data_IF_861362562776
#
_entry.id   IF_861362562776
#
_cell.length_a   1.000
_cell.length_b   1.000
_cell.length_c   1.000
_cell.angle_alpha   90.00
_cell.angle_beta   90.00
_cell.angle_gamma   90.00
#
_symmetry.space_group_name_H-M   'P 1'
#
loop_
_entity.id
_entity.type
_entity.pdbx_description
1 polymer ?
#
# COMPACT_ATOMS: atom_id res chain seq x y z
N UNK A 1 9.89 1.48 9.89
CA UNK A 1 9.33 2.76 10.03
C UNK A 1 9.85 3.88 8.49
N UNK A 2 8.56 4.56 7.95
CA UNK A 2 9.08 5.68 6.50
C UNK A 2 8.66 6.80 7.41
N UNK A 3 9.41 7.92 7.15
CA UNK A 3 9.49 8.94 7.76
C UNK A 3 9.76 10.40 6.22
N UNK A 4 8.71 10.88 6.15
CA UNK A 4 9.46 11.72 4.77
C UNK A 4 9.35 13.34 5.65
N UNK A 5 10.09 14.00 5.14
CA UNK A 5 10.53 15.38 5.76
C UNK A 5 10.32 16.43 4.44
N UNK A 6 9.63 17.45 4.34
CA UNK A 6 9.37 18.84 3.26
C UNK A 6 9.48 17.65 1.95
N UNK A 7 8.79 16.61 1.51
CA UNK A 7 8.72 16.01 0.65
C UNK A 7 8.55 17.05 -0.11
N UNK A 8 8.72 17.52 -1.87
CA UNK A 8 7.98 17.94 -2.76
C UNK A 8 8.76 17.29 -4.52
N UNK A 9 7.41 17.33 -4.90
CA UNK A 9 7.86 17.15 -6.35
C UNK A 9 6.86 17.85 -7.01
N UNK A 10 7.76 18.07 -8.27
CA UNK A 10 7.28 19.05 -9.19
C UNK A 10 7.91 18.99 -10.47
N UNK A 11 6.66 19.50 -11.63
CA UNK A 11 7.03 18.30 -12.47
C UNK A 11 7.20 19.99 -13.70
N UNK A 12 7.86 19.64 -14.66
CA UNK A 12 7.85 21.11 -15.90
C UNK A 12 6.67 20.45 -17.00
N UNK A 13 5.93 21.54 -16.87
CA UNK A 13 4.67 21.47 -18.13
C UNK A 13 5.25 22.11 -19.17
N UNK A 14 4.61 22.01 -20.36
CA UNK A 14 4.73 22.98 -21.95
C UNK A 14 4.79 24.23 -21.27
N UNK A 15 5.46 25.02 -22.26
CA UNK A 15 4.86 26.45 -22.08
C UNK A 15 6.07 27.12 -20.86
N UNK A 16 7.64 26.47 -20.35
CA UNK A 16 8.00 26.69 -18.81
C UNK A 16 7.03 26.55 -17.61
N UNK A 17 5.83 26.06 -17.76
CA UNK A 17 5.12 26.37 -16.30
C UNK A 17 5.43 25.47 -15.33
N UNK A 18 5.67 24.85 -14.01
CA UNK A 18 5.92 23.93 -13.34
C UNK A 18 4.54 23.54 -12.35
N UNK A 19 4.04 22.45 -11.90
CA UNK A 19 3.30 21.84 -11.60
C UNK A 19 3.61 21.39 -10.10
N UNK A 20 3.34 21.36 -9.22
CA UNK A 20 3.56 20.53 -7.95
C UNK A 20 2.82 19.73 -8.13
N UNK A 21 2.77 18.27 -8.10
CA UNK A 21 2.36 17.16 -7.88
C UNK A 21 2.43 16.76 -6.14
N UNK A 22 3.27 17.04 -5.42
CA UNK A 22 3.90 17.04 -4.29
C UNK A 22 4.30 18.11 -3.70
N UNK A 23 4.32 18.78 -2.67
CA UNK A 23 4.41 20.08 -1.90
C UNK A 23 4.42 20.12 -0.03
N UNK A 24 5.73 19.87 0.01
CA UNK A 24 5.79 19.97 1.46
C UNK A 24 5.22 18.72 2.24
N UNK A 25 5.33 17.68 1.80
CA UNK A 25 4.43 16.61 2.52
C UNK A 25 5.71 16.53 3.92
N UNK A 26 5.13 16.79 4.83
CA UNK A 26 5.64 15.71 6.18
C UNK A 26 4.69 14.63 6.67
N UNK A 27 5.51 13.72 6.82
CA UNK A 27 4.36 12.22 7.18
C UNK A 27 5.64 11.15 7.83
N UNK A 28 5.21 11.09 9.08
CA UNK A 28 6.01 9.48 10.13
C UNK A 28 4.75 8.46 9.70
N UNK A 29 4.92 7.03 9.23
CA UNK A 29 4.33 6.31 9.95
C UNK A 29 5.46 5.31 10.86
N UNK A 30 4.65 5.05 11.74
CA UNK A 30 5.89 4.21 12.89
C UNK A 30 5.94 2.53 12.40
N UNK A 31 6.72 1.63 13.12
CA UNK A 31 6.98 0.32 12.50
C UNK A 31 5.57 -0.31 12.77
N UNK A 32 5.48 -1.08 11.93
CA UNK A 32 3.87 -2.11 12.05
C UNK A 32 2.58 -1.55 12.00
N UNK A 33 2.80 -0.42 11.80
CA UNK A 33 1.08 0.57 11.55
C UNK A 33 1.39 0.56 9.78
N UNK A 34 -0.12 0.89 9.36
CA UNK A 34 -0.80 0.95 8.52
C UNK A 34 -1.02 2.33 8.17
N UNK A 35 -0.39 2.69 7.25
CA UNK A 35 -0.69 4.37 6.71
C UNK A 35 -1.62 4.37 5.49
N UNK A 36 -2.91 4.95 5.44
CA UNK A 36 -3.79 4.86 4.31
C UNK A 36 -3.75 6.47 4.09
N UNK A 37 -2.96 6.59 2.47
CA UNK A 37 -3.23 7.81 1.59
C UNK A 37 -3.83 8.15 1.34
N UNK A 38 -5.27 8.86 1.72
CA UNK A 38 -6.62 9.18 1.03
C UNK A 38 -6.61 10.25 0.67
N UNK A 39 -7.63 10.88 -0.24
CA UNK A 39 -7.57 11.66 -1.13
C UNK A 39 -8.39 11.58 -2.75
N UNK A 40 -8.64 12.75 -3.11
CA UNK A 40 -9.02 12.54 -4.73
C UNK A 40 -8.36 12.18 -5.72
N UNK A 41 -8.25 11.99 -7.07
CA UNK A 41 -8.07 12.18 -8.33
C UNK A 41 -6.95 12.75 -8.60
N UNK A 42 -5.56 12.13 -8.69
CA UNK A 42 -4.50 13.26 -8.82
C UNK A 42 -4.26 14.65 -7.65
N UNK A 43 -4.19 14.28 -5.89
CA UNK A 43 -3.55 15.09 -5.27
C UNK A 43 -2.15 14.70 -5.42
N UNK A 44 -1.70 13.53 -5.34
CA UNK A 44 -0.33 13.28 -5.21
C UNK A 44 0.14 12.08 -4.35
N UNK A 45 -1.10 11.39 -4.41
CA UNK A 45 -0.39 9.97 -3.55
C UNK A 45 0.37 8.78 -4.32
N UNK A 46 -0.34 8.52 -5.35
CA UNK A 46 0.74 7.54 -5.86
C UNK A 46 2.56 8.40 -6.42
N UNK A 47 2.54 9.75 -6.13
CA UNK A 47 3.01 10.21 -6.76
C UNK A 47 4.37 10.01 -5.41
N UNK A 48 3.45 10.45 -4.24
CA UNK A 48 4.36 9.81 -2.74
C UNK A 48 4.84 8.58 -3.07
N UNK A 49 3.82 7.60 -3.12
CA UNK A 49 4.36 6.39 -3.31
C UNK A 49 5.35 5.75 -4.29
N UNK A 50 5.10 6.29 -5.16
CA UNK A 50 6.56 6.18 -6.48
C UNK A 50 7.90 6.57 -5.86
N UNK A 51 7.93 8.13 -5.14
CA UNK A 51 9.08 9.10 -4.78
C UNK A 51 9.55 7.85 -3.37
N UNK A 52 9.03 7.47 -2.54
CA UNK A 52 9.54 6.35 -1.41
C UNK A 52 10.43 5.21 -2.09
N UNK A 53 9.50 4.41 -3.19
CA UNK A 53 10.39 3.35 -4.14
C UNK A 53 11.33 3.86 -4.90
N UNK A 54 11.28 5.10 -5.30
CA UNK A 54 12.63 5.53 -6.05
C UNK A 54 11.97 5.46 -7.61
N UNK A 55 11.00 5.44 -8.16
CA UNK A 55 10.40 5.02 -9.46
C UNK A 55 10.41 6.33 -9.35
N UNK A 56 10.63 7.71 -8.72
CA UNK A 56 10.40 9.04 -9.47
C UNK A 56 11.41 9.72 -8.32
N UNK A 57 12.00 10.47 -8.39
CA UNK A 57 13.25 11.17 -7.90
C UNK A 57 12.17 12.64 -6.68
N UNK A 58 12.13 12.87 -5.83
CA UNK A 58 12.24 13.72 -5.34
C UNK A 58 12.67 15.20 -5.93
N UNK A 59 11.59 16.06 -5.86
CA UNK A 59 12.73 17.49 -6.12
C UNK A 59 13.23 17.98 -5.16
N UNK A 60 12.82 17.83 -4.12
CA UNK A 60 13.27 18.41 -2.46
C UNK A 60 12.74 17.68 -1.16
N UNK A 61 13.21 17.45 -0.42
CA UNK A 61 12.83 17.00 0.87
C UNK A 61 13.72 15.55 0.65
N UNK A 62 13.75 14.96 2.25
CA UNK A 62 14.08 13.70 2.63
C UNK A 62 12.94 12.78 2.59
N UNK A 63 13.59 11.13 2.59
CA UNK A 63 12.49 9.93 2.63
C UNK A 63 13.58 9.27 3.47
N UNK A 64 13.29 9.11 4.40
CA UNK A 64 13.74 7.73 5.69
C UNK A 64 13.14 6.67 5.52
N UNK A 65 14.04 5.18 5.82
CA UNK A 65 13.29 4.17 5.84
C UNK A 65 14.08 3.48 6.96
N UNK A 66 13.50 3.13 7.97
CA UNK A 66 14.54 2.84 9.32
C UNK A 66 15.36 3.55 10.06
N UNK A 67 15.40 5.09 9.80
CA UNK A 67 15.95 6.33 9.71
C UNK A 67 17.20 6.75 9.16
N UNK A 68 17.54 5.80 8.16
CA UNK A 68 18.24 5.96 6.85
C UNK A 68 18.02 6.69 5.74
N UNK A 69 18.99 7.17 5.03
CA UNK A 69 17.80 8.49 4.00
C UNK A 69 18.18 7.61 2.83
N UNK A 70 17.37 7.27 2.13
CA UNK A 70 17.17 6.39 0.98
C UNK A 70 18.03 7.16 -0.22
N UNK A 71 18.49 8.50 -0.44
CA UNK A 71 18.82 9.09 -1.26
C UNK A 71 20.59 8.48 -1.74
N UNK A 72 20.98 8.08 -0.54
CA UNK A 72 22.35 7.58 -1.04
C UNK A 72 22.21 6.22 -1.03
N UNK A 73 21.37 5.24 -0.83
CA UNK A 73 21.02 3.91 -0.93
C UNK A 73 21.19 3.38 -2.30
N UNK A 74 22.07 2.10 -2.66
CA UNK A 74 21.80 2.26 -4.25
C UNK A 74 20.14 1.50 -4.18
N UNK A 75 19.73 2.09 -5.48
CA UNK A 75 18.28 1.95 -5.94
C UNK A 75 17.59 0.26 -5.90
N UNK A 76 18.82 -0.78 -6.16
CA UNK A 76 18.46 -2.47 -6.22
C UNK A 76 18.12 -2.57 -4.78
N UNK A 77 18.89 -2.48 -4.08
CA UNK A 77 19.09 -2.90 -2.86
C UNK A 77 18.13 -2.23 -1.36
N UNK A 78 16.97 -0.99 -1.83
CA UNK A 78 16.27 -0.23 -1.88
C UNK A 78 14.82 -0.91 -2.03
N UNK A 79 14.58 -1.17 -3.42
CA UNK A 79 13.55 -1.80 -3.79
C UNK A 79 13.48 -3.55 -3.42
N UNK A 80 14.62 -4.33 -2.94
CA UNK A 80 14.46 -5.49 -2.49
C UNK A 80 14.04 -5.48 -1.10
N UNK A 81 13.94 -4.76 -0.27
CA UNK A 81 13.71 -4.15 0.95
C UNK A 81 12.23 -3.82 1.33
N UNK A 82 11.65 -3.41 -0.22
CA UNK A 82 10.10 -2.61 -0.29
C UNK A 82 9.69 -3.62 -1.16
N UNK A 83 8.40 -4.44 -0.49
CA UNK A 83 7.57 -4.81 -1.15
C UNK A 83 6.25 -3.78 -2.25
N UNK A 84 5.82 -4.37 -3.14
CA UNK A 84 5.18 -3.13 -4.10
C UNK A 84 3.80 -3.55 -4.85
N UNK A 85 3.32 -3.24 -4.76
CA UNK A 85 1.80 -3.59 -5.23
C UNK A 85 1.09 -2.50 -6.33
N UNK A 86 1.60 -2.75 -7.22
CA UNK A 86 1.05 -1.74 -8.25
C UNK A 86 -0.29 -1.82 -8.70
N UNK A 87 -1.00 -0.51 -9.13
CA UNK A 87 -2.46 -0.42 -9.08
C UNK A 87 -2.96 -1.28 -10.18
N UNK A 88 -2.20 -1.95 -11.44
CA UNK A 88 -2.22 -3.04 -12.26
C UNK A 88 -2.00 -4.16 -11.79
N UNK A 89 -2.53 -5.55 -11.65
CA UNK A 89 -1.96 -6.47 -10.80
C UNK A 89 -0.62 -6.83 -11.37
N UNK A 90 -0.30 -6.73 -12.66
CA UNK A 90 1.22 -6.59 -13.31
C UNK A 90 1.88 -8.23 -12.70
N UNK A 91 0.93 -8.94 -12.84
CA UNK A 91 1.95 -10.02 -12.89
C UNK A 91 2.34 -10.83 -14.19
N UNK A 92 3.89 -11.62 -14.13
CA UNK A 92 4.43 -11.98 -15.35
C UNK A 92 3.10 -13.12 -16.31
N UNK A 93 2.77 -12.35 -17.24
CA UNK A 93 1.73 -13.38 -17.81
C UNK A 93 2.59 -14.81 -18.36
N UNK A 94 4.10 -14.79 -18.75
CA UNK A 94 4.68 -16.06 -19.54
C UNK A 94 5.09 -16.96 -18.09
N UNK A 95 4.97 -16.61 -16.74
CA UNK A 95 5.43 -17.09 -15.66
C UNK A 95 3.75 -17.56 -14.81
N UNK A 96 4.41 -19.08 -14.81
CA UNK A 96 3.42 -19.84 -13.43
C UNK A 96 3.51 -18.42 -11.92
N UNK A 97 2.25 -18.98 -11.60
CA UNK A 97 1.83 -18.44 -10.14
C UNK A 97 3.27 -18.56 -9.53
N UNK A 98 3.55 -19.89 -9.03
CA UNK A 98 4.85 -19.94 -8.10
C UNK A 98 6.07 -19.37 -8.63
N UNK A 99 6.44 -18.91 -10.03
CA UNK A 99 7.66 -18.20 -10.77
C UNK A 99 7.32 -16.41 -10.48
N UNK A 100 5.99 -16.41 -10.52
CA UNK A 100 5.87 -15.04 -9.96
C UNK A 100 5.94 -14.95 -8.37
N UNK A 101 5.33 -15.33 -7.38
CA UNK A 101 5.38 -15.02 -6.43
C UNK A 101 7.20 -15.38 -6.35
N UNK A 102 7.83 -16.36 -6.57
CA UNK A 102 9.31 -16.48 -6.49
C UNK A 102 10.28 -15.72 -6.45
N UNK A 103 9.92 -15.00 -7.93
CA UNK A 103 10.60 -13.85 -8.62
C UNK A 103 11.80 -13.11 -7.87
N UNK A 104 11.66 -12.49 -7.11
CA UNK A 104 12.33 -11.83 -5.91
C UNK A 104 13.30 -11.98 -5.15
N UNK A 105 12.38 -13.52 -4.50
CA UNK A 105 13.30 -14.57 -3.85
C UNK A 105 14.39 -14.80 -4.31
N UNK A 106 14.04 -15.42 -5.79
CA UNK A 106 15.21 -15.82 -6.34
C UNK A 106 16.46 -15.50 -7.05
N UNK A 107 16.05 -13.93 -7.04
CA UNK A 107 16.84 -12.67 -7.53
C UNK A 107 17.84 -12.54 -5.72
N UNK A 108 17.09 -12.94 -5.02
CA UNK A 108 18.16 -12.70 -3.72
C UNK A 108 18.80 -14.11 -3.34
N UNK A 109 18.79 -15.15 -4.39
CA UNK A 109 19.45 -16.07 -4.46
C UNK A 109 19.06 -17.45 -3.58
N UNK A 110 17.47 -17.20 -3.29
CA UNK A 110 17.00 -18.52 -2.38
C UNK A 110 17.23 -19.37 -3.68
N UNK A 111 17.34 -20.63 -2.32
CA UNK A 111 17.01 -22.31 -2.95
C UNK A 111 15.62 -22.74 -3.86
N UNK A 112 15.74 -23.24 -4.57
CA UNK A 112 14.32 -23.71 -4.65
C UNK A 112 13.48 -24.31 -3.95
N UNK A 113 13.79 -25.17 -3.13
CA UNK A 113 12.92 -25.63 -1.94
C UNK A 113 12.74 -24.64 -0.91
N UNK A 114 13.83 -23.72 -0.64
CA UNK A 114 13.00 -22.13 0.55
C UNK A 114 11.75 -21.53 -0.63
N UNK A 115 11.82 -21.36 -1.95
CA UNK A 115 11.21 -20.81 -2.59
C UNK A 115 10.09 -21.30 -2.78
N UNK A 116 9.65 -22.96 -2.87
CA UNK A 116 8.51 -23.58 -3.13
C UNK A 116 8.01 -23.27 -1.75
N UNK A 117 8.42 -23.78 -0.53
CA UNK A 117 7.67 -23.70 0.93
C UNK A 117 7.51 -22.45 1.03
N UNK A 118 8.51 -20.97 0.15
CA UNK A 118 7.89 -19.66 1.41
C UNK A 118 6.27 -19.68 0.07
N UNK A 119 6.21 -20.09 -1.13
CA UNK A 119 5.38 -19.84 -1.80
C UNK A 119 4.21 -20.54 -1.23
N UNK A 120 3.61 -21.62 -0.82
CA UNK A 120 2.79 -22.59 -0.30
C UNK A 120 2.35 -21.67 0.75
N UNK A 121 3.34 -21.57 2.01
CA UNK A 121 2.75 -20.58 3.08
C UNK A 121 2.36 -19.71 2.75
N UNK A 122 2.57 -18.56 1.87
CA UNK A 122 1.95 -17.50 1.42
C UNK A 122 0.76 -17.95 0.69
N UNK A 123 0.40 -18.49 0.23
CA UNK A 123 -1.01 -19.32 -1.02
C UNK A 123 -1.90 -19.60 0.19
N UNK A 124 -1.46 -19.92 1.60
CA UNK A 124 -2.21 -20.64 2.14
C UNK A 124 -2.80 -18.95 3.27
N UNK A 125 -1.58 -18.34 3.21
CA UNK A 125 -2.87 -16.97 4.06
C UNK A 125 -3.70 -16.36 3.16
N UNK A 126 -3.58 -16.81 1.98
CA UNK A 126 -4.85 -15.88 1.16
C UNK A 126 -5.92 -16.98 0.52
N UNK A 127 -5.98 -17.80 1.62
CA UNK A 127 -6.88 -18.84 1.17
C UNK A 127 -6.86 -19.65 -0.24
N UNK A 128 -5.72 -20.04 -0.52
CA UNK A 128 -5.83 -20.71 -1.76
C UNK A 128 -4.56 -21.20 -1.95
N UNK A 129 -5.28 -22.47 -2.45
CA UNK A 129 -4.73 -24.20 -2.44
C UNK A 129 -3.43 -24.11 -3.48
N UNK A 130 -2.14 -24.31 -2.87
CA UNK A 130 -0.69 -24.60 -3.54
C UNK A 130 -1.19 -25.34 -4.49
N UNK A 131 -1.39 -26.28 -4.40
CA UNK A 131 -1.21 -27.85 -5.07
C UNK A 131 -2.61 -27.30 -6.24
N UNK A 132 -3.35 -27.00 -6.14
CA UNK A 132 -4.15 -26.40 -7.41
C UNK A 132 -3.98 -25.19 -8.32
N UNK A 133 -3.02 -23.94 -7.71
CA UNK A 133 -2.93 -22.89 -8.36
C UNK A 133 -1.31 -22.45 -8.64
N UNK A 134 -0.58 -23.22 -7.82
CA UNK A 134 0.88 -22.63 -8.12
C UNK A 134 1.73 -23.12 -9.50
N UNK A 135 0.81 -23.94 -10.15
CA UNK A 135 1.68 -24.15 -11.88
C UNK A 135 0.62 -23.80 -12.93
N UNK A 136 -0.54 -23.07 -12.31
CA UNK A 136 -0.91 -22.35 -13.07
C UNK A 136 -0.52 -20.77 -13.46
N UNK A 137 -1.03 -20.34 -15.14
CA UNK A 137 -1.31 -19.17 -15.10
C UNK A 137 -1.56 -17.85 -15.06
N UNK A 138 -1.25 -16.38 -14.92
CA UNK A 138 -2.01 -15.54 -14.60
C UNK A 138 -3.77 -15.29 -15.42
N UNK A 139 -3.63 -15.80 -16.84
CA UNK A 139 -4.91 -15.74 -17.86
C UNK A 139 -5.63 -16.76 -17.33
N UNK A 140 -5.55 -17.85 -16.43
CA UNK A 140 -6.16 -18.92 -16.03
C UNK A 140 -6.81 -18.41 -14.55
N UNK A 141 -6.60 -17.49 -14.04
CA UNK A 141 -7.08 -17.15 -12.66
C UNK A 141 -8.03 -15.69 -13.16
N UNK A 142 -8.89 -15.31 -11.87
CA UNK A 142 -10.15 -14.48 -11.70
C UNK A 142 -9.13 -13.29 -11.38
N UNK A 143 -9.52 -12.01 -11.86
CA UNK A 143 -9.04 -10.52 -11.38
C UNK A 143 -8.62 -10.74 -9.74
N UNK A 144 -10.12 -10.77 -8.93
CA UNK A 144 -9.60 -11.41 -7.62
C UNK A 144 -8.28 -12.22 -7.13
N UNK A 145 -8.34 -13.26 -7.63
CA UNK A 145 -7.05 -14.10 -7.83
C UNK A 145 -5.69 -13.55 -7.98
N UNK A 146 -5.91 -13.36 -9.35
CA UNK A 146 -4.56 -12.27 -9.47
C UNK A 146 -4.41 -11.09 -8.65
N UNK A 147 -5.18 -10.58 -8.10
CA UNK A 147 -4.88 -9.55 -7.08
C UNK A 147 -3.84 -10.17 -5.96
N UNK A 148 -4.48 -11.02 -5.24
CA UNK A 148 -4.22 -11.84 -4.18
C UNK A 148 -2.67 -12.23 -4.59
N UNK A 149 -2.69 -12.97 -5.13
CA UNK A 149 -0.93 -13.44 -6.03
C UNK A 149 -0.44 -11.86 -5.75
N UNK A 150 -0.68 -10.72 -6.72
CA UNK A 150 0.25 -9.70 -6.23
C UNK A 150 0.83 -9.25 -5.09
N UNK A 151 -0.35 -9.24 -4.37
CA UNK A 151 -0.16 -8.99 -2.64
C UNK A 151 0.82 -9.82 -2.05
N UNK A 152 0.91 -10.94 -2.27
CA UNK A 152 1.65 -12.16 -1.34
C UNK A 152 3.13 -12.03 -2.52
N UNK A 153 3.13 -11.70 -3.63
CA UNK A 153 4.57 -11.82 -4.46
C UNK A 153 5.19 -10.65 -3.73
N UNK A 154 4.19 -9.43 -3.48
CA UNK A 154 5.36 -8.21 -2.57
C UNK A 154 5.76 -8.74 -1.27
N UNK A 155 5.04 -9.87 -1.17
CA UNK A 155 5.81 -10.34 0.36
C UNK A 155 6.91 -11.51 0.54
N UNK A 156 6.95 -12.00 -0.68
CA UNK A 156 7.60 -13.21 -0.73
C UNK A 156 9.32 -13.35 -0.11
N UNK A 157 9.63 -12.14 -0.12
CA UNK A 157 11.20 -11.58 -0.08
C UNK A 157 10.96 -11.23 1.86
N UNK A 158 9.94 -11.18 2.46
CA UNK A 158 9.94 -10.93 3.47
C UNK A 158 10.09 -9.25 3.88
N UNK A 159 9.76 -8.75 2.68
CA UNK A 159 10.20 -6.71 2.86
C UNK A 159 9.38 -6.38 4.66
N UNK A 160 10.72 -5.32 4.48
CA UNK A 160 9.49 -5.08 6.09
C UNK A 160 8.70 -3.97 5.76
N UNK A 161 8.75 -3.03 4.57
CA UNK A 161 8.02 -1.89 3.98
C UNK A 161 7.12 -2.70 2.99
N UNK A 162 5.98 -2.36 3.03
CA UNK A 162 5.07 -2.78 1.58
C UNK A 162 4.42 -1.32 1.00
N UNK A 163 3.94 -1.25 0.27
CA UNK A 163 4.03 -0.15 -0.46
C UNK A 163 2.71 -0.59 -1.15
N UNK A 164 1.29 -0.31 -1.35
CA UNK A 164 0.42 -0.86 -2.58
C UNK A 164 -0.04 0.43 -2.58
N UNK A 165 -0.16 0.54 -4.41
CA UNK A 165 -0.68 1.46 -4.81
C UNK A 165 -2.65 0.97 -5.75
N UNK A 166 -3.47 1.97 -4.51
CA UNK A 166 -4.88 1.65 -5.19
C UNK A 166 -5.15 0.08 -5.35
N UNK A 167 -4.60 -0.92 -3.95
CA UNK A 167 -4.30 -2.77 -4.30
C UNK A 167 -5.85 -3.24 -4.43
N UNK A 168 -6.74 -2.51 -4.56
CA UNK A 168 -7.96 -3.37 -4.02
C UNK A 168 -9.16 -3.02 -5.61
N UNK A 169 -8.72 -1.31 -6.38
CA UNK A 169 -9.57 -0.60 -7.01
C UNK A 169 -10.78 -1.80 -8.27
N UNK A 170 -9.51 -2.74 -8.68
CA UNK A 170 -9.96 -3.67 -9.69
C UNK A 170 -10.74 -4.49 -8.87
N UNK A 171 -11.20 -5.14 -7.80
CA UNK A 171 -12.24 -5.80 -7.76
C UNK A 171 -13.35 -5.33 -7.13
N UNK A 172 -14.27 -6.83 -7.50
CA UNK A 172 -15.91 -6.68 -7.42
C UNK A 172 -15.80 -5.97 -5.74
N UNK A 173 -17.01 -5.54 -5.55
CA UNK A 173 -17.05 -5.33 -4.29
C UNK A 173 -17.54 -6.28 -3.17
N UNK A 174 -18.06 -7.53 -3.56
CA UNK A 174 -18.35 -8.91 -2.57
C UNK A 174 -16.95 -9.44 -2.31
N UNK A 175 -16.06 -9.26 -3.29
CA UNK A 175 -14.93 -10.15 -2.89
C UNK A 175 -14.01 -9.05 -2.82
N UNK A 176 -13.74 -7.65 -2.89
CA UNK A 176 -12.97 -6.76 -1.90
C UNK A 176 -13.31 -6.73 -0.50
N UNK A 177 -13.97 -7.00 -0.26
CA UNK A 177 -14.56 -6.67 1.53
C UNK A 177 -13.81 -7.98 2.14
N UNK A 178 -13.86 -9.71 1.11
CA UNK A 178 -13.62 -10.80 1.83
C UNK A 178 -11.76 -10.56 1.45
N UNK A 179 -11.44 -9.99 0.65
CA UNK A 179 -9.68 -10.09 0.06
C UNK A 179 -9.19 -8.74 1.34
N UNK A 180 -9.81 -7.65 1.49
CA UNK A 180 -9.42 -6.59 2.65
C UNK A 180 -9.44 -7.83 3.85
N UNK A 181 -10.74 -8.09 4.56
CA UNK A 181 -10.39 -9.03 5.67
C UNK A 181 -8.86 -10.10 5.73
N UNK A 182 -8.92 -10.47 4.79
CA UNK A 182 -7.63 -11.36 4.35
C UNK A 182 -6.18 -10.38 4.75
N UNK A 183 -6.60 -9.74 4.18
CA UNK A 183 -5.21 -8.87 4.00
C UNK A 183 -4.98 -8.37 5.76
N UNK A 184 -5.90 -7.83 6.65
CA UNK A 184 -5.95 -7.36 7.52
C UNK A 184 -5.26 -8.52 8.72
N UNK A 185 -5.92 -10.15 8.61
CA UNK A 185 -5.14 -11.15 8.97
C UNK A 185 -4.42 -11.00 8.84
N UNK A 186 -3.92 -10.92 7.75
CA UNK A 186 -2.92 -11.35 6.90
C UNK A 186 -1.49 -10.51 8.04
N UNK A 187 -1.99 -8.76 7.48
CA UNK A 187 -1.25 -7.97 8.45
C UNK A 187 -0.97 -7.91 10.41
N UNK A 188 -1.99 -8.48 10.85
CA UNK A 188 -1.64 -8.91 12.40
C UNK A 188 -0.81 -9.88 12.60
N UNK A 189 -1.21 -10.76 11.87
CA UNK A 189 0.40 -11.70 11.87
C UNK A 189 1.59 -11.34 11.59
N UNK A 190 1.98 -10.28 10.55
CA UNK A 190 3.27 -9.95 9.75
C UNK A 190 3.82 -9.09 10.25
N UNK A 191 2.81 -7.69 10.70
CA UNK A 191 3.37 -6.59 11.98
C UNK A 191 4.35 -5.84 10.87
N UNK A 192 3.97 -5.78 9.55
CA UNK A 192 4.94 -5.19 8.43
C UNK A 192 3.96 -2.91 8.26
N UNK A 193 5.23 -2.45 8.28
CA UNK A 193 5.22 -1.05 8.10
C UNK A 193 4.59 -0.83 6.66
N UNK A 194 2.69 -0.60 6.55
CA UNK A 194 2.21 -0.91 5.14
C UNK A 194 1.91 0.81 4.95
N UNK A 195 1.94 1.25 3.31
CA UNK A 195 1.78 2.06 3.02
C UNK A 195 0.99 2.15 2.10
N UNK A 196 -0.63 2.42 1.95
CA UNK A 196 -1.45 2.17 0.88
C UNK A 196 -2.33 3.02 0.33
N UNK A 197 -2.09 3.67 -0.77
CA UNK A 197 -3.04 4.20 -1.63
C UNK A 197 -4.48 4.16 -2.05
N UNK A 198 -5.49 4.83 -1.54
CA UNK A 198 -7.09 4.48 -1.54
C UNK A 198 -7.70 6.08 -2.18
N UNK A 199 -8.56 5.91 -2.59
CA UNK A 199 -9.88 6.67 -3.22
C UNK A 199 -10.85 6.86 -2.09
N UNK A 200 -11.09 5.32 -1.03
CA UNK A 200 -12.73 4.77 -0.49
C UNK A 200 -12.14 5.44 0.71
N UNK A 201 -12.95 6.04 1.48
CA UNK A 201 -13.06 6.64 2.95
C UNK A 201 -13.00 5.30 3.74
N UNK A 202 -14.23 4.27 3.36
CA UNK A 202 -14.44 3.59 3.98
C UNK A 202 -13.78 2.16 4.25
N UNK A 203 -12.79 2.15 2.79
CA UNK A 203 -11.46 1.25 2.55
C UNK A 203 -10.25 1.58 3.66
N UNK A 204 -10.29 3.10 3.95
CA UNK A 204 -9.41 3.89 5.02
C UNK A 204 -9.83 3.78 5.79
N UNK A 205 -10.78 4.12 6.47
CA UNK A 205 -11.01 4.05 8.00
C UNK A 205 -11.29 2.18 8.85
N UNK A 206 -11.20 1.02 7.33
CA UNK A 206 -11.29 -0.17 7.79
C UNK A 206 -9.92 -0.75 8.18
N UNK A 207 -8.72 -0.28 7.12
CA UNK A 207 -7.55 -0.93 6.56
C UNK A 207 -6.57 0.16 7.73
N UNK A 208 -6.68 1.28 7.60
CA UNK A 208 -5.59 2.16 8.15
C UNK A 208 -5.67 2.55 9.72
N UNK A 209 -4.57 2.35 10.71
CA UNK A 209 -4.22 2.77 11.83
C UNK A 209 -3.87 4.39 11.52
N UNK A 210 -3.27 5.10 11.22
CA UNK A 210 -3.59 6.23 10.35
C UNK A 210 -3.71 6.46 9.08
N UNK A 211 -4.40 7.38 8.69
CA UNK A 211 -5.18 7.89 7.45
C UNK A 211 -4.61 9.21 7.31
N UNK A 212 -3.67 9.77 6.37
CA UNK A 212 -3.18 10.81 5.58
C UNK A 212 -3.55 11.69 4.67
N UNK A 213 -5.00 12.66 4.91
CA UNK A 213 -5.76 13.11 3.66
C UNK A 213 -5.42 13.84 2.72
N UNK A 214 -4.92 13.59 1.48
CA UNK A 214 -4.68 14.69 0.99
C UNK A 214 -5.25 15.64 -0.02
N UNK A 215 -4.76 16.71 -0.41
CA UNK A 215 -5.88 17.74 -1.47
C UNK A 215 -4.33 18.70 -2.15
N UNK A 216 -4.31 18.78 -3.47
CA UNK A 216 -3.31 19.68 -4.14
C UNK A 216 -1.92 19.37 -3.62
N UNK A 217 -1.31 17.82 -3.72
CA UNK A 217 -0.07 17.76 -3.21
C UNK A 217 0.06 18.09 -2.03
N UNK A 218 -0.47 18.62 -0.80
CA UNK A 218 -0.31 18.51 0.16
C UNK A 218 -1.02 17.36 1.56
N UNK A 219 -0.55 17.57 2.25
CA UNK A 219 -1.49 16.47 3.39
C UNK A 219 -2.05 17.66 4.50
N UNK A 220 -3.60 17.66 3.96
CA UNK A 220 -4.43 18.19 5.36
C UNK A 220 -4.74 17.58 6.47
N UNK A 221 -4.61 16.52 6.87
CA UNK A 221 -4.83 16.01 7.79
C UNK A 221 -4.44 14.72 7.81
N UNK A 222 -3.64 14.52 9.08
CA UNK A 222 -2.91 13.07 9.32
C UNK A 222 -3.58 12.45 10.55
N UNK A 223 -4.51 11.69 11.06
CA UNK A 223 -5.13 10.84 12.72
C UNK A 223 -5.65 9.60 12.17
N UNK A 224 -5.78 8.84 13.67
CA UNK A 224 -6.58 7.77 13.33
C UNK A 224 -7.83 7.63 13.00
N UNK A 225 -8.62 6.69 12.59
CA UNK A 225 -9.69 6.61 11.86
C UNK A 225 -10.75 7.24 12.50
N UNK A 226 -10.55 7.38 14.03
CA UNK A 226 -11.74 7.78 15.50
C UNK A 226 -11.50 9.16 15.21
N UNK A 227 -10.37 9.57 15.10
CA UNK A 227 -9.81 11.22 15.21
C UNK A 227 -10.21 12.17 13.78
N UNK A 228 -10.08 11.10 12.90
CA UNK A 228 -10.94 11.73 11.60
C UNK A 228 -12.37 12.02 11.30
N UNK A 229 -13.02 10.78 12.02
CA UNK A 229 -14.36 11.17 12.23
C UNK A 229 -14.92 11.78 13.03
N UNK A 230 -14.67 12.38 14.16
CA UNK A 230 -14.71 12.70 15.50
C UNK A 230 -14.11 14.48 14.97
N UNK A 231 -13.28 14.92 14.32
CA UNK A 231 -12.52 15.95 14.09
C UNK A 231 -11.85 16.56 12.91
N UNK A 232 -12.80 16.51 12.17
CA UNK A 232 -12.41 16.68 10.67
C UNK A 232 -11.73 18.31 10.73
N UNK A 233 -10.23 18.46 10.29
CA UNK A 233 -9.26 19.65 10.15
C UNK A 233 -9.80 20.60 9.54
N UNK A 234 -10.89 20.91 8.44
CA UNK A 234 -11.50 21.77 8.14
C UNK A 234 -13.17 20.93 6.82
N UNK A 235 -13.66 21.85 6.63
CA UNK A 235 -15.01 21.40 5.58
C UNK A 235 -14.72 20.16 4.49
N UNK A 236 -12.89 20.64 3.91
CA UNK A 236 -13.00 19.26 3.08
C UNK A 236 -12.99 18.56 3.09
N UNK A 237 -12.19 18.24 4.37
CA UNK A 237 -11.77 16.78 5.29
C UNK A 237 -13.08 16.36 5.56
N UNK A 238 -14.11 17.36 6.45
CA UNK A 238 -15.50 16.94 6.68
C UNK A 238 -16.79 16.61 5.40
N UNK A 239 -16.79 16.81 4.81
CA UNK A 239 -17.57 16.64 3.26
C UNK A 239 -16.74 15.15 2.95
N UNK A 240 -15.10 15.54 2.79
CA UNK A 240 -14.36 13.65 1.99
C UNK A 240 -14.85 12.73 3.23
N UNK A 241 -15.00 12.62 4.13
CA UNK A 241 -15.54 12.07 5.13
C UNK A 241 -16.93 11.26 5.09
N UNK A 242 -17.78 12.31 4.95
CA UNK A 242 -18.96 12.17 4.75
C UNK A 242 -20.06 12.35 5.95
N UNK A 243 -21.77 12.78 6.02
CA UNK A 243 -22.30 13.09 6.72
C UNK A 243 -22.64 11.87 7.96
N UNK A 244 -22.98 10.54 7.39
CA UNK A 244 -22.77 9.34 8.10
C UNK A 244 -21.83 9.26 8.89
N UNK A 245 -20.61 10.13 9.12
CA UNK A 245 -19.47 10.30 10.11
C UNK A 245 -19.56 9.70 11.44
N UNK A 246 -20.57 9.97 12.04
CA UNK A 246 -21.04 9.78 13.55
C UNK A 246 -21.70 8.23 13.61
N UNK A 247 -22.38 7.55 12.72
CA UNK A 247 -22.55 6.55 12.04
C UNK A 247 -21.25 5.22 11.85
N UNK A 248 -20.70 5.86 10.98
CA UNK A 248 -19.57 5.03 10.79
C UNK A 248 -18.00 4.96 12.05
N UNK A 249 -18.80 5.86 12.40
CA UNK A 249 -17.76 5.79 14.31
C UNK A 249 -18.15 4.54 15.11
N UNK A 250 -19.37 5.07 15.41
CA UNK A 250 -19.92 3.64 16.19
C UNK A 250 -20.01 2.57 15.56
N UNK A 251 -19.64 1.75 14.07
CA UNK A 251 -19.32 0.82 13.97
C UNK A 251 -17.40 0.66 14.33
N UNK A 252 -16.71 1.72 14.14
CA UNK A 252 -15.51 1.67 14.75
C UNK A 252 -15.13 0.72 16.31
N UNK A 253 -16.09 1.18 17.09
CA UNK A 253 -15.96 1.46 18.69
C UNK A 253 -16.73 0.09 19.00
N UNK A 254 -18.00 -0.37 18.38
CA UNK A 254 -18.06 -1.56 18.44
C UNK A 254 -17.20 -3.38 18.15
N UNK A 255 -16.37 -2.98 17.18
CA UNK A 255 -15.65 -3.73 16.79
C UNK A 255 -14.55 -4.11 17.72
N UNK A 256 -13.97 -2.85 18.40
CA UNK A 256 -12.92 -2.69 19.45
C UNK A 256 -13.31 -3.44 20.69
N UNK A 257 -14.21 -3.27 21.42
CA UNK A 257 -14.52 -3.16 22.64
C UNK A 257 -15.80 -4.45 23.10
N UNK A 258 -15.87 -5.54 21.74
CA UNK A 258 -16.44 -7.03 22.24
C UNK A 258 -15.18 -7.61 22.28
N UNK A 259 -14.35 -7.69 23.27
CA UNK A 259 -13.24 -8.92 23.87
C UNK A 259 -13.33 -9.00 25.34
#
# INVERSE_FOLDING_TARGET
MIKLENLTKQFSQKHGQTFKAVDNVNLNVPEGEMCVLLGPSGCGKTTTLKMINRLITPSSGTILINGEDTSGMDTVTLRRNIGYVIQQIGLFPNMTIEENITVVPRMLGWDKARCKSRAEELMDMVAMDPHKFLHRYPREMSGGQQQRIGVIRALAADPPVLLMDEPFGAVDPINREVIQNQFLEMQRKLKKTVMLVSHDIDEALKLGDRIAVFRQGRIVQCASPDELLAKPANEFVGSFVGQDRTLKRLLLVSAGDVT
#
